data_IF_831569939755
#
_entry.id   IF_831569939755
#
_cell.length_a   1.000
_cell.length_b   1.000
_cell.length_c   1.000
_cell.angle_alpha   90.00
_cell.angle_beta   90.00
_cell.angle_gamma   90.00
#
_symmetry.space_group_name_H-M   'P 1'
#
loop_
_entity.id
_entity.type
_entity.pdbx_description
1 polymer ?
#
# COMPACT_ATOMS: atom_id res chain seq x y z
N UNK A 1 -5.79 -0.39 -19.02
CA UNK A 1 -5.58 -0.71 -17.85
C UNK A 1 -5.45 -1.78 -17.59
N UNK A 2 -5.25 -3.12 -18.06
CA UNK A 2 -4.03 -4.44 -17.85
C UNK A 2 -2.59 -3.70 -17.34
N UNK A 3 -2.42 -3.64 -18.57
CA UNK A 3 -0.70 -3.08 -18.66
C UNK A 3 -0.52 -2.02 -17.39
N UNK A 4 -1.34 -0.96 -17.11
CA UNK A 4 -1.04 -0.22 -16.16
C UNK A 4 -1.17 -0.49 -14.67
N UNK A 5 -2.52 -1.72 -14.33
CA UNK A 5 -2.67 -2.64 -12.87
C UNK A 5 -1.45 -3.32 -13.26
N UNK A 6 -0.73 -3.78 -14.15
CA UNK A 6 0.64 -4.40 -13.81
C UNK A 6 1.49 -3.82 -13.47
N UNK A 7 1.87 -2.60 -13.92
CA UNK A 7 3.10 -1.55 -13.65
C UNK A 7 2.76 -1.26 -12.24
N UNK A 8 1.46 -0.81 -11.51
CA UNK A 8 1.08 -0.70 -10.45
C UNK A 8 1.39 -1.85 -9.27
N UNK A 9 1.31 -3.01 -9.89
CA UNK A 9 1.79 -4.10 -9.08
C UNK A 9 3.51 -4.43 -9.01
N UNK A 10 4.00 -3.76 -9.94
CA UNK A 10 5.65 -4.19 -10.13
C UNK A 10 6.08 -2.61 -9.48
N UNK A 11 5.15 -1.73 -8.97
CA UNK A 11 5.72 -0.70 -8.39
C UNK A 11 5.50 -0.70 -7.05
N UNK A 12 4.55 -1.79 -6.18
CA UNK A 12 4.42 -2.34 -5.19
C UNK A 12 5.61 -3.45 -4.83
N UNK A 13 5.66 -4.27 -5.25
CA UNK A 13 6.71 -4.71 -5.09
C UNK A 13 8.27 -4.46 -5.25
N UNK A 14 8.32 -3.23 -5.70
CA UNK A 14 9.56 -2.16 -5.88
C UNK A 14 9.47 -1.78 -4.66
N UNK A 15 8.64 -1.14 -4.24
CA UNK A 15 8.27 -0.35 -2.78
C UNK A 15 8.72 -1.54 -1.30
N UNK A 16 8.00 -2.68 -1.63
CA UNK A 16 8.29 -3.57 -0.53
C UNK A 16 10.21 -3.87 -0.73
N UNK A 17 10.74 -3.90 -1.69
CA UNK A 17 12.47 -4.02 -1.57
C UNK A 17 13.18 -2.94 -0.71
N UNK A 18 12.12 -1.41 -1.10
CA UNK A 18 12.91 -0.27 -0.42
C UNK A 18 12.87 -0.86 1.32
N UNK A 19 11.45 -1.24 1.51
CA UNK A 19 10.69 -1.55 2.80
C UNK A 19 12.34 -2.25 3.65
N UNK A 20 12.58 -3.77 2.80
CA UNK A 20 13.27 -4.68 3.64
C UNK A 20 15.00 -3.93 3.43
N UNK A 21 15.30 -2.89 2.41
CA UNK A 21 16.49 -2.10 2.98
C UNK A 21 16.74 -1.08 3.80
N UNK A 22 15.51 -0.59 4.49
CA UNK A 22 15.37 0.21 5.12
C UNK A 22 15.63 -0.92 6.85
N UNK A 23 14.93 -1.32 6.75
CA UNK A 23 14.97 -2.95 7.72
C UNK A 23 16.43 -3.50 8.58
N UNK A 24 17.44 -3.59 7.04
CA UNK A 24 18.05 -3.92 7.10
C UNK A 24 19.47 -2.92 7.52
N UNK A 25 19.58 -1.44 7.21
CA UNK A 25 20.16 -0.34 7.88
C UNK A 25 19.80 -0.61 9.28
N UNK A 26 18.17 -0.76 9.30
CA UNK A 26 18.14 -0.20 11.11
C UNK A 26 18.87 -1.41 11.51
N UNK A 27 19.00 -2.61 11.51
CA UNK A 27 19.77 -4.08 12.21
C UNK A 27 21.09 -4.09 12.21
N UNK A 28 21.50 -3.21 10.74
CA UNK A 28 23.67 -2.60 10.98
C UNK A 28 23.43 -2.30 12.05
N UNK A 29 22.91 -0.76 12.03
CA UNK A 29 22.69 -0.15 13.52
C UNK A 29 22.47 -0.35 14.60
N UNK A 30 21.91 -1.79 14.91
CA UNK A 30 21.53 -2.25 16.13
C UNK A 30 20.20 -2.13 16.82
N UNK A 31 19.68 -1.51 15.90
CA UNK A 31 17.96 -1.02 16.29
C UNK A 31 17.35 -1.47 15.63
N UNK A 32 16.32 -2.46 17.16
CA UNK A 32 15.48 -3.36 16.56
C UNK A 32 14.03 -2.57 16.83
N UNK A 33 13.93 -1.53 16.16
CA UNK A 33 12.28 -1.14 15.82
C UNK A 33 11.33 -2.16 15.29
N UNK A 34 11.58 -3.07 14.70
CA UNK A 34 11.15 -4.00 14.01
C UNK A 34 10.87 -5.14 14.67
N UNK A 35 10.77 -5.36 15.50
CA UNK A 35 10.28 -6.29 16.59
C UNK A 35 9.10 -5.56 17.52
N UNK A 36 9.30 -4.37 17.81
CA UNK A 36 8.63 -3.54 18.77
C UNK A 36 7.49 -3.10 17.60
N UNK A 37 7.60 -2.79 16.74
CA UNK A 37 6.64 -2.20 15.80
C UNK A 37 6.32 -3.15 14.40
N UNK A 38 5.02 -3.59 14.77
CA UNK A 38 4.81 -4.78 13.40
C UNK A 38 4.28 -4.55 12.52
N UNK A 39 4.31 -2.90 11.78
CA UNK A 39 3.92 -2.54 11.23
C UNK A 39 4.97 -1.47 10.15
N UNK A 40 5.78 -1.88 9.09
CA UNK A 40 6.87 -1.02 8.60
C UNK A 40 6.23 -0.05 7.70
N UNK A 41 4.92 0.14 7.41
CA UNK A 41 4.88 0.62 6.06
C UNK A 41 4.13 2.02 7.02
N UNK A 42 3.50 1.67 8.56
CA UNK A 42 2.71 2.51 9.31
C UNK A 42 3.18 4.05 9.19
N UNK A 43 2.18 4.81 9.61
CA UNK A 43 2.57 6.38 9.60
C UNK A 43 3.50 6.20 10.83
N UNK A 44 3.38 5.85 11.63
CA UNK A 44 4.22 6.10 12.92
C UNK A 44 5.81 5.71 13.08
N UNK A 45 6.08 4.28 12.07
CA UNK A 45 7.23 4.37 12.34
C UNK A 45 8.13 5.22 10.70
N UNK A 46 7.41 5.51 9.84
CA UNK A 46 7.63 6.13 8.66
C UNK A 46 8.02 7.76 9.55
N UNK A 47 7.42 8.22 10.28
CA UNK A 47 7.63 9.48 11.34
C UNK A 47 8.85 9.34 11.96
N UNK A 48 9.38 8.06 12.52
CA UNK A 48 9.91 8.04 13.73
C UNK A 48 11.79 7.64 12.86
N UNK A 49 11.62 7.24 11.17
CA UNK A 49 12.19 7.19 10.15
C UNK A 49 12.83 8.36 9.73
N UNK A 50 11.74 9.40 9.72
CA UNK A 50 11.96 10.66 8.86
C UNK A 50 13.05 11.22 9.89
N UNK A 51 12.64 11.04 11.12
CA UNK A 51 13.12 11.80 12.88
C UNK A 51 14.49 11.21 12.49
N UNK A 52 15.01 10.42 12.21
CA UNK A 52 16.51 9.68 12.31
C UNK A 52 16.78 10.35 11.55
N UNK A 53 16.44 10.42 10.08
CA UNK A 53 17.48 10.90 9.04
C UNK A 53 17.54 12.72 8.77
N UNK A 54 16.25 13.24 9.98
CA UNK A 54 16.84 14.12 10.12
C UNK A 54 17.15 14.64 11.13
N UNK A 55 17.99 13.92 11.84
CA UNK A 55 19.52 14.20 13.22
C UNK A 55 19.23 13.50 14.53
N UNK A 56 17.47 13.23 14.61
CA UNK A 56 17.12 12.70 15.80
C UNK A 56 17.44 11.40 16.10
N UNK A 57 18.02 11.89 17.45
CA UNK A 57 18.68 10.42 17.95
C UNK A 57 18.22 10.15 19.54
N UNK A 58 17.74 10.95 19.91
CA UNK A 58 16.92 10.74 21.73
C UNK A 58 15.91 9.68 21.12
N UNK A 59 15.92 8.76 21.74
CA UNK A 59 14.89 7.79 22.03
C UNK A 59 14.15 7.97 22.49
N UNK A 60 13.70 8.94 23.26
CA UNK A 60 12.63 9.53 24.21
C UNK A 60 11.61 10.53 23.52
N UNK A 61 12.17 11.45 22.64
CA UNK A 61 11.72 12.33 21.20
C UNK A 61 11.34 11.47 20.54
N UNK A 62 12.01 10.07 20.15
CA UNK A 62 11.40 9.18 18.80
C UNK A 62 10.34 8.31 19.30
N UNK A 63 10.15 7.70 20.70
CA UNK A 63 9.16 7.48 21.26
C UNK A 63 8.03 8.06 21.27
N UNK A 64 7.82 9.49 21.74
CA UNK A 64 6.69 10.03 21.83
C UNK A 64 6.23 10.19 20.53
N UNK A 65 6.38 10.30 19.38
CA UNK A 65 6.16 9.77 17.95
C UNK A 65 5.02 8.49 17.83
N UNK A 66 5.01 7.52 19.05
CA UNK A 66 4.21 6.75 18.83
C UNK A 66 2.69 7.34 19.05
N UNK A 67 1.93 5.75 17.77
CA UNK A 67 0.31 6.05 17.95
C UNK A 67 -0.47 5.17 19.04
N UNK A 68 -0.98 5.54 19.33
CA UNK A 68 -2.20 5.05 20.58
C UNK A 68 -2.36 3.67 20.34
N UNK A 69 -2.16 3.44 19.03
CA UNK A 69 -2.44 1.93 18.29
C UNK A 69 -1.33 0.97 18.52
N UNK A 70 0.08 1.53 19.13
CA UNK A 70 1.11 0.84 19.01
C UNK A 70 0.94 -0.10 20.35
N UNK A 71 0.89 -1.29 20.65
CA UNK A 71 1.17 -1.62 22.66
C UNK A 71 2.14 -2.09 22.96
N UNK A 72 3.54 -1.09 22.28
CA UNK A 72 4.90 -1.25 22.84
C UNK A 72 5.12 0.07 24.10
N UNK A 73 4.98 -0.18 25.13
CA UNK A 73 5.59 1.01 26.05
C UNK A 73 6.63 2.13 25.07
N UNK A 74 6.34 3.34 25.81
CA UNK A 74 7.66 4.55 25.13
C UNK A 74 9.11 4.10 25.70
N UNK A 75 9.14 3.59 26.83
CA UNK A 75 10.03 3.31 27.22
C UNK A 75 10.75 1.89 26.41
N UNK A 76 9.88 0.74 25.47
CA UNK A 76 10.32 -0.54 25.08
C UNK A 76 10.79 0.07 23.77
N UNK A 77 10.18 1.20 23.11
CA UNK A 77 10.41 2.09 22.22
C UNK A 77 11.92 2.70 22.03
N UNK A 78 12.00 3.21 23.17
CA UNK A 78 13.72 4.26 23.30
C UNK A 78 14.26 2.86 23.44
N UNK A 79 14.59 1.73 24.25
CA UNK A 79 15.16 0.44 24.52
C UNK A 79 15.78 0.17 22.91
N UNK A 80 14.96 0.16 21.81
CA UNK A 80 14.85 -0.68 20.81
C UNK A 80 15.38 0.41 19.93
N UNK A 81 15.73 1.76 20.33
CA UNK A 81 16.05 2.57 19.32
C UNK A 81 17.49 2.79 20.02
N UNK A 82 18.40 2.06 20.93
CA UNK A 82 20.00 2.17 21.11
C UNK A 82 20.48 1.81 19.99
N UNK A 83 21.11 2.51 19.52
CA UNK A 83 22.38 1.55 18.32
C UNK A 83 23.20 2.58 18.31
N UNK A 84 24.38 2.34 17.23
CA UNK A 84 25.61 3.17 16.95
C UNK A 84 25.65 3.94 16.40
N UNK A 85 24.69 4.19 15.50
CA UNK A 85 24.17 5.28 14.61
C UNK A 85 24.96 5.32 13.61
N UNK A 86 25.67 4.26 12.91
CA UNK A 86 26.65 4.62 11.57
C UNK A 86 26.20 5.52 10.57
N UNK A 87 27.18 6.12 9.90
CA UNK A 87 27.00 7.22 9.00
C UNK A 87 26.25 6.73 7.52
N UNK A 88 27.16 5.25 7.37
CA UNK A 88 27.27 4.38 6.07
C UNK A 88 26.33 4.22 5.92
N UNK A 89 25.36 3.72 7.07
CA UNK A 89 24.24 2.78 7.29
C UNK A 89 22.91 3.67 7.01
N UNK A 90 23.13 5.05 7.94
CA UNK A 90 22.20 6.60 8.01
C UNK A 90 21.80 6.78 6.42
N UNK A 91 23.09 6.78 5.64
CA UNK A 91 23.06 7.39 4.68
C UNK A 91 22.18 6.17 3.64
N UNK A 92 22.74 4.96 3.65
CA UNK A 92 21.52 3.65 3.11
C UNK A 92 20.37 4.02 2.93
N UNK A 93 19.60 4.24 5.15
CA UNK A 93 18.51 4.51 5.21
C UNK A 93 17.93 5.49 4.66
N UNK A 94 18.29 6.97 4.40
CA UNK A 94 18.00 8.01 4.04
C UNK A 94 17.46 7.87 2.18
N UNK A 95 18.66 7.02 1.52
CA UNK A 95 18.34 7.05 0.59
C UNK A 95 16.83 5.78 -0.14
N UNK A 96 16.93 4.72 0.96
CA UNK A 96 15.79 3.82 0.71
C UNK A 96 14.40 4.27 0.89
N UNK A 97 14.72 5.43 2.48
CA UNK A 97 13.26 6.00 2.50
C UNK A 97 12.91 7.07 0.92
N UNK A 98 13.74 7.61 0.96
CA UNK A 98 13.46 9.13 -0.46
C UNK A 98 12.83 7.84 -1.82
N UNK A 99 13.58 6.90 -1.99
CA UNK A 99 13.05 5.81 -2.77
C UNK A 99 11.58 5.60 -2.64
N UNK A 100 11.69 4.80 -1.47
CA UNK A 100 9.85 4.47 -1.23
C UNK A 100 8.74 5.61 -1.05
N UNK A 101 9.52 7.02 -0.62
CA UNK A 101 8.27 7.87 -0.84
C UNK A 101 8.20 7.80 -2.46
N UNK A 102 9.37 8.21 -3.82
CA UNK A 102 8.83 8.55 -4.46
C UNK A 102 8.39 7.34 -5.42
N UNK A 103 8.46 6.07 -5.03
CA UNK A 103 7.54 4.81 -5.39
C UNK A 103 6.13 5.38 -5.11
N UNK A 104 5.88 5.68 -4.00
CA UNK A 104 4.57 6.20 -3.39
C UNK A 104 3.94 7.00 -4.00
N UNK A 105 4.80 8.17 -4.77
CA UNK A 105 4.06 9.22 -5.76
C UNK A 105 3.73 8.74 -6.95
N UNK A 106 4.52 7.19 -7.46
CA UNK A 106 3.94 7.24 -8.85
C UNK A 106 2.63 6.18 -8.41
N UNK A 107 2.94 5.55 -7.43
CA UNK A 107 1.36 4.55 -7.13
C UNK A 107 0.25 5.45 -7.02
N UNK A 108 0.45 6.38 -6.58
CA UNK A 108 -0.91 7.17 -6.59
C UNK A 108 -0.85 8.01 -7.88
N UNK A 109 -0.36 8.37 -8.79
CA UNK A 109 -0.07 8.76 -10.50
C UNK A 109 -0.81 7.33 -11.27
N UNK A 110 -0.16 6.22 -10.52
CA UNK A 110 -0.78 5.69 -11.45
C UNK A 110 -2.40 4.95 -11.06
N UNK A 111 -2.64 5.05 -9.69
CA UNK A 111 -3.80 5.19 -9.12
C UNK A 111 -5.31 6.33 -10.14
N UNK A 112 -4.57 7.06 -9.96
CA UNK A 112 -4.94 8.32 -10.93
C UNK A 112 -5.76 8.22 -12.61
N UNK A 113 -4.12 7.68 -12.57
CA UNK A 113 -4.42 6.95 -14.26
C UNK A 113 -5.67 5.47 -15.13
N UNK A 114 -5.86 4.87 -13.67
CA UNK A 114 -6.74 4.12 -13.56
C UNK A 114 -7.56 4.06 -13.53
N UNK A 115 -7.98 5.41 -12.44
CA UNK A 115 -9.54 6.19 -12.39
C UNK A 115 -9.92 6.32 -13.67
N UNK A 116 -9.05 7.22 -14.04
CA UNK A 116 -9.68 8.01 -15.57
C UNK A 116 -10.03 7.38 -16.67
N UNK A 117 -9.18 6.17 -16.34
CA UNK A 117 -8.95 5.66 -17.88
C UNK A 117 -10.85 4.32 -17.06
N UNK A 118 -11.48 4.16 -16.01
CA UNK A 118 -12.60 3.71 -15.60
C UNK A 118 -13.80 4.81 -15.69
N UNK A 119 -13.58 5.61 -15.29
CA UNK A 119 -14.64 7.13 -15.70
C UNK A 119 -14.61 6.61 -17.11
N UNK A 120 -13.87 7.13 -17.91
CA UNK A 120 -14.22 7.49 -19.55
C UNK A 120 -14.68 6.24 -20.03
N UNK A 121 -14.87 4.44 -19.11
CA UNK A 121 -15.78 3.74 -19.76
C UNK A 121 -16.39 3.43 -18.79
N UNK A 122 -17.09 4.39 -18.05
CA UNK A 122 -18.64 4.28 -17.72
C UNK A 122 -19.61 4.33 -18.63
N UNK A 123 -20.41 3.05 -18.16
CA UNK A 123 -21.59 3.00 -19.54
C UNK A 123 -22.79 2.94 -18.76
N UNK A 124 -23.17 2.79 -17.04
CA UNK A 124 -23.87 2.89 -16.25
C UNK A 124 -23.85 3.81 -15.38
N UNK A 125 -24.99 4.43 -14.34
CA UNK A 125 -24.95 5.36 -13.46
C UNK A 125 -25.10 4.83 -12.15
N UNK A 126 -25.77 3.18 -12.12
CA UNK A 126 -25.70 2.91 -11.01
C UNK A 126 -24.75 2.32 -10.01
N UNK A 127 -25.20 2.14 -8.59
CA UNK A 127 -24.23 1.58 -7.74
C UNK A 127 -24.39 0.20 -7.47
N UNK A 128 -23.41 -0.38 -6.84
CA UNK A 128 -23.58 -1.78 -6.16
C UNK A 128 -24.32 -1.89 -5.35
N UNK A 129 -25.49 -2.98 -5.06
CA UNK A 129 -26.04 -3.12 -3.83
C UNK A 129 -25.24 -3.39 -2.74
N UNK A 130 -25.76 -2.57 -1.34
CA UNK A 130 -25.10 -2.98 -0.14
C UNK A 130 -24.68 -4.37 0.58
N UNK A 131 -23.41 -4.56 0.19
CA UNK A 131 -23.43 -5.96 0.19
C UNK A 131 -22.09 -6.04 1.43
N UNK A 132 -21.93 -7.46 2.17
CA UNK A 132 -20.67 -7.32 2.91
C UNK A 132 -19.53 -6.54 2.93
N UNK A 133 -19.02 -5.98 3.64
CA UNK A 133 -17.74 -5.16 3.81
C UNK A 133 -17.01 -6.05 3.78
N UNK A 134 -16.33 -6.34 2.55
CA UNK A 134 -14.75 -7.01 2.95
C UNK A 134 -13.68 -6.46 3.14
N UNK A 135 -12.77 -7.22 4.03
CA UNK A 135 -12.02 -6.43 4.13
C UNK A 135 -11.09 -5.88 3.02
N UNK A 136 -10.27 -4.52 2.92
CA UNK A 136 -9.42 -4.10 2.13
C UNK A 136 -8.30 -4.76 2.08
N UNK A 137 -7.97 -5.32 0.98
CA UNK A 137 -6.47 -6.16 1.08
C UNK A 137 -5.45 -4.27 1.27
N UNK A 138 -4.10 -4.83 1.70
CA UNK A 138 -2.98 -3.48 1.77
C UNK A 138 -2.90 -3.09 0.72
N UNK A 139 -2.94 -3.40 -0.82
CA UNK A 139 -2.45 -3.12 -2.12
C UNK A 139 -3.93 -2.77 -2.60
N UNK A 140 -4.92 -2.48 -2.02
CA UNK A 140 -6.07 -2.10 -2.68
C UNK A 140 -5.77 -0.51 -3.21
N UNK A 141 -6.04 -0.26 -4.53
CA UNK A 141 -5.99 1.15 -4.98
C UNK A 141 -6.75 2.29 -3.93
N UNK A 142 -6.61 3.40 -4.19
CA UNK A 142 -7.29 4.35 -2.77
C UNK A 142 -8.66 4.77 -3.26
N UNK A 143 -9.26 4.77 -3.99
CA UNK A 143 -10.35 5.18 -4.93
C UNK A 143 -11.66 3.93 -4.53
N UNK A 144 -12.51 4.16 -4.84
CA UNK A 144 -13.76 3.28 -5.06
C UNK A 144 -13.76 2.18 -6.23
N UNK A 145 -12.68 1.79 -6.16
CA UNK A 145 -13.04 0.55 -7.91
C UNK A 145 -14.05 -0.33 -7.50
N UNK A 146 -14.89 -0.67 -6.41
CA UNK A 146 -15.99 -1.75 -6.54
C UNK A 146 -16.91 -0.69 -7.30
N UNK A 147 -17.38 0.56 -6.75
CA UNK A 147 -18.73 1.55 -7.49
C UNK A 147 -18.09 1.67 -9.48
N UNK A 148 -16.51 1.94 -8.94
CA UNK A 148 -16.01 2.17 -10.97
C UNK A 148 -16.31 1.20 -11.88
N UNK A 149 -15.81 -0.42 -11.35
CA UNK A 149 -16.76 -1.80 -11.86
C UNK A 149 -17.40 -1.92 -12.28
N UNK A 150 -18.56 -2.03 -11.02
CA UNK A 150 -20.33 -1.33 -11.07
C UNK A 150 -20.75 -0.79 -12.53
N UNK A 151 -20.28 0.58 -12.39
CA UNK A 151 -20.55 1.61 -13.54
C UNK A 151 -20.32 1.20 -14.89
N UNK A 152 -19.06 0.36 -15.12
CA UNK A 152 -18.45 -0.18 -16.39
C UNK A 152 -18.95 -1.29 -16.94
N UNK A 153 -19.90 -2.24 -16.10
CA UNK A 153 -20.15 -3.30 -15.87
C UNK A 153 -21.66 -3.57 -15.97
N UNK A 154 -22.52 -2.85 -15.12
CA UNK A 154 -23.42 -3.01 -14.83
C UNK A 154 -23.73 -4.18 -13.62
N UNK A 155 -22.91 -5.17 -13.70
CA UNK A 155 -22.70 -5.83 -12.74
C UNK A 155 -22.04 -6.72 -11.80
N UNK A 156 -22.10 -6.37 -10.36
CA UNK A 156 -21.61 -6.77 -9.51
C UNK A 156 -20.61 -8.13 -9.24
N UNK A 157 -19.31 -7.59 -10.18
CA UNK A 157 -18.27 -9.09 -10.13
C UNK A 157 -18.18 -9.49 -8.54
N UNK A 158 -17.91 -8.89 -7.43
CA UNK A 158 -17.89 -8.92 -5.79
C UNK A 158 -18.71 -10.20 -5.21
N UNK A 159 -20.10 -10.13 -6.00
CA UNK A 159 -21.06 -11.29 -5.28
C UNK A 159 -20.21 -12.75 -5.92
N UNK A 160 -19.33 -12.65 -7.04
CA UNK A 160 -18.84 -14.37 -6.40
C UNK A 160 -17.89 -14.36 -5.31
N UNK A 161 -17.94 -15.35 -4.35
CA UNK A 161 -16.89 -15.67 -3.63
C UNK A 161 -15.75 -15.81 -3.93
N UNK A 162 -14.69 -15.28 -2.88
CA UNK A 162 -13.56 -15.32 -3.39
C UNK A 162 -12.98 -13.94 -4.56
N UNK A 163 -13.65 -13.61 -5.16
CA UNK A 163 -13.41 -11.78 -5.98
C UNK A 163 -13.36 -10.94 -4.99
N UNK A 164 -12.65 -9.93 -5.17
CA UNK A 164 -12.53 -9.14 -4.37
C UNK A 164 -11.86 -7.75 -5.60
N UNK A 165 -12.44 -6.42 -5.26
CA UNK A 165 -12.01 -5.24 -6.65
C UNK A 165 -10.73 -5.69 -7.24
N UNK A 166 -9.94 -6.03 -6.85
CA UNK A 166 -7.97 -5.90 -7.31
C UNK A 166 -7.94 -6.94 -7.98
N UNK A 167 -8.67 -7.99 -7.65
CA UNK A 167 -8.65 -9.34 -8.94
C UNK A 167 -9.89 -9.13 -10.05
N UNK A 168 -11.17 -8.55 -9.46
CA UNK A 168 -12.30 -8.38 -10.39
C UNK A 168 -11.25 -7.24 -11.59
N UNK A 169 -10.61 -6.63 -11.00
CA UNK A 169 -9.86 -5.43 -12.49
C UNK A 169 -8.60 -6.17 -12.65
N UNK A 170 -7.71 -7.28 -12.03
CA UNK A 170 -7.00 -8.29 -13.32
C UNK A 170 -7.34 -8.52 -14.20
N UNK A 171 -8.39 -9.32 -13.81
CA UNK A 171 -9.60 -10.61 -14.90
C UNK A 171 -9.79 -9.60 -15.78
N UNK A 172 -10.58 -8.81 -15.59
CA UNK A 172 -11.22 -7.60 -16.49
C UNK A 172 -10.80 -7.97 -18.45
N UNK A 173 -11.89 -8.41 -19.27
CA UNK A 173 -11.23 -8.50 -20.20
C UNK A 173 -10.95 -6.96 -20.81
N UNK A 174 -10.37 -7.26 -22.04
CA UNK A 174 -10.21 -5.85 -22.71
C UNK A 174 -11.51 -4.65 -22.92
N UNK A 175 -10.59 -3.71 -23.00
CA UNK A 175 -11.90 -2.56 -23.59
C UNK A 175 -12.71 -3.61 -24.91
N UNK A 176 -14.11 -3.43 -25.01
CA UNK A 176 -14.65 -3.85 -26.57
C UNK A 176 -15.42 -5.27 -25.96
N UNK A 177 -15.33 -5.78 -25.08
CA UNK A 177 -15.81 -7.75 -24.70
C UNK A 177 -16.79 -7.63 -23.68
N UNK A 178 -18.29 -7.13 -24.19
CA UNK A 178 -19.06 -6.76 -22.71
C UNK A 178 -19.05 -8.00 -21.47
N UNK A 179 -18.85 -7.71 -20.39
CA UNK A 179 -18.76 -7.76 -19.08
C UNK A 179 -20.37 -9.25 -18.89
N UNK A 180 -21.09 -9.54 -19.94
CA UNK A 180 -21.81 -10.61 -20.26
C UNK A 180 -21.04 -11.58 -20.68
N UNK A 181 -20.15 -11.75 -21.00
CA UNK A 181 -19.54 -12.86 -22.00
C UNK A 181 -18.38 -13.53 -20.73
N UNK A 182 -18.20 -12.92 -19.37
CA UNK A 182 -17.37 -13.38 -18.49
C UNK A 182 -18.34 -14.08 -17.16
N UNK A 183 -19.50 -13.76 -17.51
CA UNK A 183 -20.56 -14.10 -16.46
C UNK A 183 -21.52 -15.24 -17.25
N UNK A 184 -21.12 -15.43 -18.36
CA UNK A 184 -21.65 -16.80 -19.18
C UNK A 184 -20.41 -17.73 -18.88
N UNK A 185 -19.35 -17.66 -18.62
CA UNK A 185 -17.99 -18.41 -18.89
C UNK A 185 -17.40 -19.12 -17.34
N UNK A 186 -18.43 -18.24 -16.54
CA UNK A 186 -17.86 -18.43 -14.93
C UNK A 186 -19.09 -19.25 -14.41
N UNK A 187 -20.00 -19.11 -15.25
CA UNK A 187 -21.97 -20.09 -14.31
C UNK A 187 -21.61 -21.28 -15.27
N UNK A 188 -21.46 -21.41 -16.01
CA UNK A 188 -20.97 -23.02 -16.93
C UNK A 188 -19.62 -23.31 -16.72
#
# INVERSE_FOLDING_TARGET
>A
MRSRWRQQGILQQTQGRHVQHMQKALTQMNIQLTNVISDIVGETRQKILRAIVAGERDGQILAAMKNVRIRASEDEIAKSLQGNWRTEHLFALKQALAMFDFIGLQLVECDREIEAQLQSLQVHDGEPAKGKKRSRPRNAPKFDLRTQLYRMCGVDLMRIDGIDATTALAVFPRPGRTCHALLRSAIL
#
